data_IF_187253921213
#
_entry.id   IF_187253921213
#
_cell.length_a   1.000
_cell.length_b   1.000
_cell.length_c   1.000
_cell.angle_alpha   90.00
_cell.angle_beta   90.00
_cell.angle_gamma   90.00
#
_symmetry.space_group_name_H-M   'P 1'
#
loop_
_entity.id
_entity.type
_entity.pdbx_description
1 polymer ?
#
# COMPACT_ATOMS: atom_id res chain seq x y z
N UNK A 1 -0.14 -6.10 21.07
CA UNK A 1 -1.11 -5.25 19.82
C UNK A 1 -2.12 -6.08 19.62
N UNK A 2 -3.46 -5.85 19.51
CA UNK A 2 -4.52 -6.51 19.28
C UNK A 2 -4.61 -7.32 17.96
N UNK A 3 -5.31 -8.13 17.72
CA UNK A 3 -5.60 -9.27 16.32
C UNK A 3 -5.85 -8.21 15.26
N UNK A 4 -6.80 -7.06 16.13
CA UNK A 4 -7.73 -6.20 14.87
C UNK A 4 -5.77 -5.27 13.63
N UNK A 5 -4.80 -5.21 14.42
CA UNK A 5 -3.79 -4.68 13.25
C UNK A 5 -3.40 -5.21 12.32
N UNK A 6 -3.80 -6.23 12.17
CA UNK A 6 -2.98 -7.34 10.90
C UNK A 6 -4.18 -6.50 9.87
N UNK A 7 -5.39 -7.37 10.11
CA UNK A 7 -6.37 -6.73 9.11
C UNK A 7 -6.70 -5.74 8.69
N UNK A 8 -6.53 -4.02 9.22
CA UNK A 8 -6.50 -2.48 8.91
C UNK A 8 -5.39 -3.03 7.86
N UNK A 9 -4.03 -3.68 8.04
CA UNK A 9 -2.24 -3.89 7.57
C UNK A 9 -3.06 -4.36 6.10
N UNK A 10 -3.83 -5.17 5.80
CA UNK A 10 -4.49 -5.76 4.99
C UNK A 10 -4.84 -5.28 3.83
N UNK A 11 -5.96 -4.18 4.75
CA UNK A 11 -6.97 -3.62 4.03
C UNK A 11 -6.61 -2.16 3.33
N UNK A 12 -5.27 -1.81 4.10
CA UNK A 12 -4.40 -0.55 3.86
C UNK A 12 -3.35 -0.99 2.65
N UNK A 13 -2.93 -2.22 2.75
CA UNK A 13 -2.14 -2.69 1.48
C UNK A 13 -3.29 -2.94 0.20
N UNK A 14 -4.75 -3.53 0.05
CA UNK A 14 -5.11 -3.70 -0.97
C UNK A 14 -5.94 -2.16 -1.38
N UNK A 15 -6.03 -1.29 -0.77
CA UNK A 15 -6.34 0.18 -0.79
C UNK A 15 -5.23 0.73 -1.77
N UNK A 16 -3.80 0.80 -1.06
CA UNK A 16 -2.62 1.04 -2.07
C UNK A 16 -2.43 0.27 -3.44
N UNK A 17 -2.75 -0.99 -3.20
CA UNK A 17 -2.47 -1.81 -4.46
C UNK A 17 -3.92 -0.83 -5.16
N UNK A 18 -4.89 -0.68 -5.29
CA UNK A 18 -6.21 -0.19 -6.00
C UNK A 18 -5.69 0.90 -6.54
N UNK A 19 -5.26 2.05 -5.74
CA UNK A 19 -4.83 3.10 -6.02
C UNK A 19 -3.45 3.15 -6.83
N UNK A 20 -2.75 2.14 -7.07
CA UNK A 20 -1.61 2.01 -7.95
C UNK A 20 -1.93 1.57 -9.16
N UNK A 21 -2.59 1.04 -9.49
CA UNK A 21 -2.63 0.32 -10.63
C UNK A 21 -3.83 1.22 -10.93
N UNK A 22 -5.23 1.92 -10.44
CA UNK A 22 -5.81 2.47 -10.92
C UNK A 22 -5.15 4.12 -11.49
N UNK A 23 -4.28 4.50 -10.91
CA UNK A 23 -3.50 5.49 -11.47
C UNK A 23 -2.66 5.00 -12.43
N UNK A 24 -1.89 4.31 -12.56
CA UNK A 24 -0.93 3.55 -13.86
C UNK A 24 -2.28 3.18 -14.62
N UNK A 25 -3.32 2.97 -14.77
CA UNK A 25 -4.41 3.04 -16.19
C UNK A 25 -4.78 4.24 -16.50
N UNK A 26 -5.12 5.05 -15.26
CA UNK A 26 -5.19 6.48 -15.98
C UNK A 26 -4.03 7.40 -16.27
N UNK A 27 -3.14 7.46 -16.14
CA UNK A 27 -1.88 8.09 -16.38
C UNK A 27 -1.91 8.35 -17.67
N UNK A 28 -1.97 7.51 -18.75
CA UNK A 28 -2.27 7.79 -20.09
C UNK A 28 -3.00 9.11 -20.71
N UNK A 29 -3.84 9.13 -20.08
CA UNK A 29 -5.37 10.15 -19.95
C UNK A 29 -4.88 11.78 -19.29
N UNK A 30 -4.19 11.65 -17.74
CA UNK A 30 -3.30 12.29 -17.14
C UNK A 30 -2.93 11.89 -16.06
N UNK A 31 -1.28 13.02 -17.11
CA UNK A 31 0.01 12.67 -16.61
C UNK A 31 0.09 12.84 -14.78
N UNK A 32 -0.34 14.07 -14.11
CA UNK A 32 -0.14 14.19 -12.58
C UNK A 32 -0.83 12.97 -12.08
N UNK A 33 -1.60 12.29 -12.37
CA UNK A 33 -1.78 11.02 -11.86
C UNK A 33 -0.85 9.58 -11.32
N UNK A 34 0.40 10.33 -12.19
CA UNK A 34 1.33 9.47 -11.65
C UNK A 34 1.54 9.45 -10.28
N UNK A 35 2.15 10.58 -9.98
CA UNK A 35 2.32 11.37 -8.66
C UNK A 35 1.23 10.44 -7.43
N UNK A 36 0.10 10.55 -8.04
CA UNK A 36 -0.92 9.54 -6.80
C UNK A 36 -0.38 7.68 -7.22
N UNK A 37 -0.56 7.74 -8.20
CA UNK A 37 0.81 6.13 -8.34
C UNK A 37 1.73 6.25 -7.48
N UNK A 38 2.63 6.52 -7.69
CA UNK A 38 3.83 6.71 -6.62
C UNK A 38 4.06 6.83 -5.01
N UNK A 39 3.06 7.55 -4.76
CA UNK A 39 2.40 7.70 -3.38
C UNK A 39 1.42 6.40 -2.95
N UNK A 40 0.59 5.68 -3.89
CA UNK A 40 -0.03 4.61 -3.67
C UNK A 40 1.26 3.34 -3.64
N UNK A 41 2.14 3.26 -4.47
CA UNK A 41 3.69 1.96 -4.67
C UNK A 41 4.59 2.07 -2.79
N UNK A 42 4.24 4.27 -2.35
CA UNK A 42 5.34 4.09 -1.20
C UNK A 42 4.53 3.68 -0.35
N UNK A 43 3.21 3.55 -0.21
CA UNK A 43 2.04 3.42 0.99
C UNK A 43 2.16 2.12 1.33
N UNK A 44 2.01 0.89 -0.01
CA UNK A 44 2.36 -0.23 -0.06
C UNK A 44 3.35 -0.95 0.24
N UNK A 45 5.07 -0.41 0.03
CA UNK A 45 6.09 -0.74 0.78
C UNK A 45 6.41 -0.78 2.07
N UNK A 46 5.52 0.57 2.31
CA UNK A 46 5.27 1.11 4.06
C UNK A 46 4.56 -0.12 4.67
N UNK A 47 3.50 -0.49 4.19
CA UNK A 47 2.68 -1.57 4.36
C UNK A 47 3.42 -2.99 4.75
N UNK A 48 3.83 -3.34 3.90
CA UNK A 48 4.94 -4.75 3.45
C UNK A 48 5.88 -4.49 4.42
N UNK A 49 7.00 -3.20 5.04
CA UNK A 49 7.92 -3.25 5.61
C UNK A 49 7.09 -3.48 7.20
N UNK A 50 6.28 -3.02 7.54
CA UNK A 50 5.39 -2.66 8.42
C UNK A 50 4.89 -4.55 9.10
N UNK A 51 4.30 -5.63 7.74
CA UNK A 51 4.23 -6.53 8.22
C UNK A 51 5.34 -7.65 8.61
N UNK A 52 6.30 -7.49 7.52
CA UNK A 52 7.67 -8.05 7.86
C UNK A 52 7.79 -7.75 9.03
N UNK A 53 8.76 -5.92 9.54
CA UNK A 53 9.09 -6.18 10.87
C UNK A 53 8.23 -6.80 12.19
N UNK A 54 6.84 -6.92 11.88
CA UNK A 54 5.82 -7.35 13.14
C UNK A 54 6.41 -8.74 13.21
N UNK A 55 6.21 -9.73 11.92
CA UNK A 55 6.77 -10.93 12.01
C UNK A 55 8.13 -11.45 12.75
N UNK A 56 9.06 -10.64 11.94
CA UNK A 56 10.59 -10.45 12.50
C UNK A 56 10.49 -10.40 13.68
N UNK A 57 9.58 -9.74 14.78
CA UNK A 57 9.75 -9.74 16.04
C UNK A 57 9.11 -10.48 16.68
N UNK A 58 8.19 -11.80 16.34
CA UNK A 58 7.88 -12.82 16.90
C UNK A 58 8.80 -13.50 17.00
N UNK A 59 9.36 -13.72 16.11
CA UNK A 59 10.51 -15.16 16.24
C UNK A 59 12.10 -15.06 16.96
#
# INVERSE_FOLDING_TARGET
>A
MSKNNILQNVLGFIVCFLLFVGSMLFTNFYPLLILVGILGFAGLSFFVYRIISFYNKKG
#
